data_IF_439951630955
#
_entry.id   IF_439951630955
#
_cell.length_a   1.000
_cell.length_b   1.000
_cell.length_c   1.000
_cell.angle_alpha   90.00
_cell.angle_beta   90.00
_cell.angle_gamma   90.00
#
_symmetry.space_group_name_H-M   'P 1'
#
loop_
_entity.id
_entity.type
_entity.pdbx_description
1 polymer ?
#
# COMPACT_ATOMS: atom_id res chain seq x y z
N UNK A 1 -30.86 31.23 -11.45
CA UNK A 1 -31.37 29.95 -10.37
C UNK A 1 -30.21 30.20 -9.22
N UNK A 2 -30.22 30.42 -7.81
CA UNK A 2 -29.53 30.68 -6.97
C UNK A 2 -29.67 28.87 -6.50
N UNK A 3 -29.06 28.02 -6.70
CA UNK A 3 -29.16 26.17 -6.45
C UNK A 3 -28.07 26.73 -5.37
N UNK A 4 -28.44 26.84 -3.79
CA UNK A 4 -27.65 26.52 -2.91
C UNK A 4 -27.11 25.04 -2.81
N UNK A 5 -26.00 24.72 -2.80
CA UNK A 5 -25.06 23.88 -3.27
C UNK A 5 -25.45 23.26 -1.59
N UNK A 6 -25.93 22.02 -1.60
CA UNK A 6 -26.11 21.26 -0.01
C UNK A 6 -25.13 20.07 -0.12
N UNK A 7 -24.03 20.40 0.55
CA UNK A 7 -22.73 19.35 1.14
C UNK A 7 -23.25 18.31 2.31
N UNK A 8 -22.81 17.44 1.88
CA UNK A 8 -22.97 16.05 2.81
C UNK A 8 -21.92 16.33 3.03
N UNK A 9 -21.61 15.89 4.43
CA UNK A 9 -20.22 15.68 5.09
C UNK A 9 -19.84 13.91 4.76
N UNK A 10 -18.35 13.66 3.83
CA UNK A 10 -18.14 12.14 3.85
C UNK A 10 -17.68 11.44 4.42
N UNK A 11 -18.00 10.42 5.26
CA UNK A 11 -17.27 9.68 6.32
C UNK A 11 -16.03 9.09 5.64
N UNK A 12 -14.90 9.22 6.31
CA UNK A 12 -13.46 8.40 6.03
C UNK A 12 -13.50 7.23 6.62
N UNK A 13 -13.37 6.14 5.49
CA UNK A 13 -13.94 4.91 6.12
C UNK A 13 -12.33 4.43 6.49
N UNK A 14 -12.62 3.90 7.87
CA UNK A 14 -11.43 2.98 8.79
C UNK A 14 -10.87 1.81 7.91
N UNK A 15 -12.19 0.73 7.86
CA UNK A 15 -11.75 -0.50 7.33
C UNK A 15 -13.18 -0.17 5.96
N UNK A 16 -12.78 -0.98 4.68
CA UNK A 16 -13.82 -1.19 3.96
C UNK A 16 -13.56 -2.38 3.34
N UNK A 17 -14.82 -2.80 2.33
CA UNK A 17 -14.82 -4.23 1.84
C UNK A 17 -13.66 -4.75 1.33
N UNK A 18 -13.35 -3.35 0.32
CA UNK A 18 -12.22 -3.90 -0.82
C UNK A 18 -10.67 -4.08 -0.30
N UNK A 19 -10.39 -3.37 0.73
CA UNK A 19 -9.31 -4.04 2.06
C UNK A 19 -9.31 -5.54 2.44
N UNK A 20 -10.61 -6.16 2.38
CA UNK A 20 -10.43 -7.37 3.00
C UNK A 20 -10.30 -8.29 1.50
N UNK A 21 -10.78 -7.97 0.95
CA UNK A 21 -10.54 -8.58 -0.40
C UNK A 21 -9.13 -8.68 -0.85
N UNK A 22 -8.51 -7.18 -0.64
CA UNK A 22 -7.06 -7.44 -1.04
C UNK A 22 -5.98 -8.53 0.02
N UNK A 23 -6.81 -8.18 1.04
CA UNK A 23 -5.89 -9.22 2.80
C UNK A 23 -6.51 -10.60 2.10
N UNK A 24 -7.33 -11.05 1.74
CA UNK A 24 -7.71 -12.23 1.38
C UNK A 24 -7.18 -12.84 0.45
N UNK A 25 -6.77 -12.04 -0.57
CA UNK A 25 -5.91 -12.45 -1.60
C UNK A 25 -4.72 -12.47 -1.59
N UNK A 26 -4.02 -11.37 -1.14
CA UNK A 26 -2.35 -11.37 -0.42
C UNK A 26 -1.70 -12.72 0.56
N UNK A 27 -2.91 -13.32 1.82
CA UNK A 27 -2.71 -14.42 2.33
C UNK A 27 -2.99 -15.35 1.53
N UNK A 28 -4.32 -15.48 0.83
CA UNK A 28 -3.77 -16.95 0.20
C UNK A 28 -2.69 -17.56 -0.97
N UNK A 29 -2.45 -16.18 -1.28
CA UNK A 29 -1.37 -16.60 -1.98
C UNK A 29 0.19 -16.47 -1.69
N UNK A 30 0.03 -16.44 -0.38
CA UNK A 30 1.37 -16.76 0.53
C UNK A 30 1.16 -18.14 1.05
N UNK A 31 -0.05 -19.33 1.10
CA UNK A 31 -0.42 -20.31 1.62
C UNK A 31 0.96 -20.95 1.00
N UNK A 32 1.15 -21.90 1.37
CA UNK A 32 2.11 -23.28 1.26
C UNK A 32 1.58 -24.32 1.56
N UNK A 33 1.02 -25.32 0.88
CA UNK A 33 0.20 -26.46 0.86
C UNK A 33 -1.05 -26.33 1.44
N UNK A 34 -1.68 -27.38 2.46
CA UNK A 34 -3.10 -27.07 2.63
C UNK A 34 -3.24 -26.39 4.53
N UNK A 35 -3.72 -25.87 4.78
CA UNK A 35 -3.87 -25.33 6.49
C UNK A 35 -5.14 -25.41 6.90
N UNK A 36 -5.61 -26.47 7.83
CA UNK A 36 -6.99 -26.35 8.32
C UNK A 36 -6.98 -25.51 9.41
N UNK A 37 -7.62 -24.49 9.24
CA UNK A 37 -8.16 -23.42 10.95
C UNK A 37 -9.36 -23.36 10.99
N UNK A 38 -9.44 -23.50 12.39
CA UNK A 38 -10.67 -23.16 13.07
C UNK A 38 -11.31 -21.64 13.11
N UNK A 39 -12.38 -21.38 12.45
CA UNK A 39 -13.02 -19.64 12.09
C UNK A 39 -14.54 -20.30 13.00
N UNK A 40 -14.72 -19.07 13.71
CA UNK A 40 -16.44 -19.00 13.83
C UNK A 40 -16.92 -18.58 12.45
N UNK A 41 -18.08 -19.69 12.42
CA UNK A 41 -19.28 -19.51 11.64
C UNK A 41 -19.99 -18.24 12.19
N UNK A 42 -21.18 -17.80 10.82
CA UNK A 42 -21.96 -16.80 11.39
C UNK A 42 -23.11 -17.12 12.32
N UNK A 43 -22.85 -18.14 12.96
CA UNK A 43 -23.58 -18.01 14.17
C UNK A 43 -22.88 -18.57 15.21
N UNK A 44 -21.64 -17.91 15.29
CA UNK A 44 -20.94 -18.48 16.36
C UNK A 44 -20.06 -19.69 16.58
N UNK A 45 -20.01 -20.68 15.88
CA UNK A 45 -20.03 -21.82 15.82
C UNK A 45 -18.71 -22.09 15.20
N UNK A 46 -17.66 -22.77 16.08
CA UNK A 46 -16.27 -23.45 15.42
C UNK A 46 -16.53 -24.16 14.59
N UNK A 47 -16.07 -23.76 13.19
CA UNK A 47 -16.19 -24.62 11.99
C UNK A 47 -14.73 -24.93 11.22
N UNK A 48 -14.12 -25.75 10.94
CA UNK A 48 -12.81 -26.05 10.24
C UNK A 48 -13.02 -25.35 8.89
N UNK A 49 -12.20 -24.58 8.51
CA UNK A 49 -12.02 -24.30 6.95
C UNK A 49 -10.38 -24.59 6.49
N UNK A 50 -10.33 -25.44 5.44
CA UNK A 50 -9.50 -25.82 4.77
C UNK A 50 -8.96 -24.73 3.92
N UNK A 51 -7.95 -24.04 4.03
CA UNK A 51 -7.28 -23.10 2.77
C UNK A 51 -5.87 -23.69 2.04
N UNK A 52 -6.44 -23.63 0.80
CA UNK A 52 -4.86 -23.70 -0.27
C UNK A 52 -4.90 -22.84 -1.01
N UNK A 53 -3.46 -22.08 -1.88
CA UNK A 53 -4.05 -21.73 -2.59
C UNK A 53 -4.21 -21.50 -3.92
N UNK A 54 -5.58 -21.30 -3.79
CA UNK A 54 -6.37 -21.41 -5.30
C UNK A 54 -6.26 -20.08 -6.31
N UNK A 55 -6.18 -20.33 -7.44
CA UNK A 55 -5.93 -19.55 -8.43
C UNK A 55 -7.32 -19.08 -9.23
N UNK A 56 -7.98 -20.04 -8.92
CA UNK A 56 -9.80 -19.57 -9.05
C UNK A 56 -10.26 -18.65 -8.08
N UNK A 57 -10.25 -18.87 -6.62
CA UNK A 57 -10.33 -18.16 -6.04
C UNK A 57 -10.05 -16.77 -6.02
N UNK A 58 -8.44 -16.75 -5.71
CA UNK A 58 -7.81 -15.84 -6.10
C UNK A 58 -8.13 -14.68 -7.23
N UNK A 59 -8.42 -15.05 -8.09
CA UNK A 59 -9.01 -14.35 -9.05
C UNK A 59 -10.64 -13.93 -8.89
N UNK A 60 -11.10 -14.96 -8.42
CA UNK A 60 -12.33 -14.40 -8.68
C UNK A 60 -12.53 -12.91 -6.82
N UNK A 61 -11.91 -13.04 -6.01
CA UNK A 61 -12.26 -11.82 -5.34
C UNK A 61 -11.33 -10.60 -5.82
N UNK A 62 -9.62 -11.23 -6.39
CA UNK A 62 -9.43 -9.85 -6.57
C UNK A 62 -10.08 -9.12 -8.08
N UNK A 63 -10.76 -9.86 -9.10
CA UNK A 63 -11.75 -9.07 -9.93
C UNK A 63 -12.77 -8.58 -9.65
N UNK A 64 -13.69 -8.87 -8.51
CA UNK A 64 -14.19 -8.00 -7.98
C UNK A 64 -14.21 -6.40 -7.53
N UNK A 65 -12.91 -6.59 -7.02
CA UNK A 65 -12.13 -4.87 -7.05
C UNK A 65 -11.93 -4.56 -8.79
N UNK A 66 -11.32 -5.04 -9.51
CA UNK A 66 -11.27 -4.41 -10.75
C UNK A 66 -12.26 -3.83 -11.71
N UNK A 67 -13.19 -5.33 -11.57
CA UNK A 67 -14.46 -4.70 -12.73
C UNK A 67 -15.83 -3.62 -12.17
N UNK A 68 -15.70 -3.72 -10.73
CA UNK A 68 -15.93 -2.37 -10.07
C UNK A 68 -15.53 -1.44 -10.41
N UNK A 69 -14.10 -1.02 -10.98
CA UNK A 69 -14.01 0.04 -12.01
C UNK A 69 -13.75 -0.23 -13.55
N UNK A 70 -14.28 -1.16 -14.01
CA UNK A 70 -14.20 -1.38 -15.32
C UNK A 70 -13.19 -1.67 -16.16
N UNK A 71 -12.06 -2.04 -14.99
CA UNK A 71 -10.63 -2.84 -15.65
C UNK A 71 -10.80 -4.24 -15.63
N UNK A 72 -9.99 -4.63 -16.43
CA UNK A 72 -9.89 -5.95 -16.95
C UNK A 72 -9.09 -6.53 -16.06
N UNK A 73 -9.06 -8.57 -15.45
CA UNK A 73 -8.59 -8.65 -14.90
C UNK A 73 -7.46 -9.32 -15.14
N UNK A 74 -6.32 -9.93 -14.21
CA UNK A 74 -4.80 -10.40 -14.55
C UNK A 74 -5.03 -11.29 -15.47
N UNK A 75 -3.75 -12.06 -16.37
CA UNK A 75 -4.39 -13.08 -17.11
C UNK A 75 -3.93 -14.34 -15.90
N UNK A 76 -4.64 -15.46 -16.24
CA UNK A 76 -4.66 -16.98 -15.65
C UNK A 76 -2.66 -17.08 -15.39
N UNK A 77 -1.93 -16.84 -16.24
CA UNK A 77 -0.73 -17.21 -16.01
C UNK A 77 -0.01 -15.90 -15.31
N UNK A 78 -0.09 -14.67 -14.63
CA UNK A 78 0.40 -14.51 -13.87
C UNK A 78 -0.28 -14.44 -12.19
N UNK A 79 -0.88 -15.71 -12.02
CA UNK A 79 -1.23 -16.43 -10.78
C UNK A 79 -0.26 -17.68 -10.27
N UNK A 80 0.41 -18.17 -11.38
CA UNK A 80 1.07 -18.92 -11.58
C UNK A 80 2.67 -18.99 -10.61
N UNK A 81 3.19 -17.92 -10.45
CA UNK A 81 4.25 -17.36 -9.46
C UNK A 81 3.83 -16.82 -8.59
N UNK A 82 4.01 -16.84 -6.99
CA UNK A 82 3.85 -16.21 -6.21
C UNK A 82 4.38 -14.90 -6.14
N UNK A 83 5.52 -14.58 -6.77
CA UNK A 83 6.00 -13.67 -6.33
C UNK A 83 5.72 -12.69 -7.87
N UNK A 84 5.48 -12.86 -8.74
CA UNK A 84 4.59 -12.10 -9.55
C UNK A 84 3.45 -11.82 -9.65
N UNK A 85 2.33 -12.49 -8.85
CA UNK A 85 1.35 -11.97 -8.21
C UNK A 85 1.00 -11.43 -7.33
N UNK A 86 2.27 -11.44 -6.43
CA UNK A 86 2.48 -10.51 -5.40
C UNK A 86 2.50 -9.18 -5.62
N UNK A 87 3.25 -8.56 -7.32
CA UNK A 87 3.50 -6.99 -7.56
C UNK A 87 2.29 -6.74 -8.23
N UNK A 88 1.77 -8.18 -8.87
CA UNK A 88 0.45 -7.27 -9.20
C UNK A 88 -0.96 -6.43 -8.15
N UNK A 89 -0.64 -7.47 -6.95
CA UNK A 89 -1.44 -7.16 -5.85
C UNK A 89 -0.76 -6.13 -5.22
N UNK A 90 0.29 -5.73 -4.48
CA UNK A 90 0.97 -4.72 -4.42
C UNK A 90 0.46 -3.18 -5.28
N UNK A 91 0.70 -3.49 -6.38
CA UNK A 91 0.27 -2.17 -7.63
C UNK A 91 -1.29 -1.70 -6.97
N UNK A 92 -1.70 -3.13 -7.31
CA UNK A 92 -3.07 -2.64 -7.08
C UNK A 92 -3.48 -2.42 -5.64
N UNK A 93 -3.41 -2.81 -4.39
CA UNK A 93 -2.94 -2.06 -2.95
C UNK A 93 -3.36 -0.80 -3.38
N UNK A 94 -1.86 -0.32 -3.71
CA UNK A 94 -1.18 1.12 -4.20
C UNK A 94 -2.40 2.06 -4.84
N UNK A 95 -3.11 1.60 -5.54
CA UNK A 95 -3.95 2.04 -6.38
C UNK A 95 -5.57 2.11 -5.48
N UNK A 96 -5.72 1.17 -5.52
CA UNK A 96 -7.31 1.51 -4.63
C UNK A 96 -7.16 2.03 -3.65
N UNK A 97 -6.04 1.77 -2.37
CA UNK A 97 -6.45 2.31 -1.36
C UNK A 97 -5.18 4.38 -1.07
N UNK A 98 -5.53 3.81 -2.22
CA UNK A 98 -4.41 5.81 -2.56
C UNK A 98 -5.24 6.99 -1.60
N UNK A 99 -4.50 7.47 -0.84
CA UNK A 99 -4.37 8.28 0.16
C UNK A 99 -5.58 8.07 1.13
N UNK A 100 -5.62 6.46 1.44
CA UNK A 100 -6.43 6.25 3.07
C UNK A 100 -5.17 5.58 3.86
N UNK A 101 -4.21 5.96 3.76
CA UNK A 101 -3.37 5.61 4.72
C UNK A 101 -2.43 4.37 4.89
N UNK A 102 -2.69 3.48 4.08
CA UNK A 102 -2.47 2.03 3.96
C UNK A 102 -0.01 2.20 3.66
N UNK A 103 0.16 3.17 2.60
CA UNK A 103 1.24 3.35 2.09
C UNK A 103 2.31 3.21 3.17
N UNK A 104 2.13 4.10 4.18
CA UNK A 104 3.13 3.93 5.54
C UNK A 104 3.34 2.81 5.63
N UNK A 105 2.32 1.57 6.17
CA UNK A 105 2.72 0.64 6.89
C UNK A 105 2.83 -0.87 5.64
N UNK A 106 2.35 -0.70 4.60
CA UNK A 106 2.52 -1.15 3.79
C UNK A 106 3.85 -1.80 3.19
N UNK A 107 4.77 -0.31 3.10
CA UNK A 107 5.91 -0.38 2.33
C UNK A 107 6.94 -0.92 3.96
N UNK A 108 6.91 -1.02 5.03
CA UNK A 108 7.15 -1.09 6.02
C UNK A 108 7.05 -2.50 6.63
N UNK A 109 6.00 -3.13 6.47
CA UNK A 109 5.80 -5.07 6.21
C UNK A 109 6.14 -5.54 5.26
N UNK A 110 6.57 -5.05 3.90
CA UNK A 110 6.95 -5.55 2.56
C UNK A 110 8.60 -5.40 2.61
N UNK A 111 8.95 -5.02 3.59
CA UNK A 111 10.40 -4.44 3.39
C UNK A 111 11.07 -3.78 2.31
N UNK A 112 10.19 -2.86 1.79
CA UNK A 112 10.34 -1.83 0.79
C UNK A 112 10.26 -0.70 1.01
N UNK A 113 10.28 0.16 2.14
CA UNK A 113 10.10 1.31 2.51
C UNK A 113 11.84 2.25 1.88
N UNK A 114 13.03 2.11 2.41
CA UNK A 114 14.17 2.10 1.90
C UNK A 114 13.99 2.27 0.20
N UNK A 115 13.47 1.38 -0.26
CA UNK A 115 14.07 1.00 -2.37
C UNK A 115 12.61 1.73 -3.03
N UNK A 116 11.31 2.03 -2.27
CA UNK A 116 10.51 1.98 -2.99
C UNK A 116 10.16 3.83 -2.73
N UNK A 117 9.69 3.72 -1.06
CA UNK A 117 8.98 4.89 -0.58
C UNK A 117 9.94 5.97 -0.34
N UNK A 118 11.19 5.97 0.09
CA UNK A 118 12.06 6.67 1.04
C UNK A 118 12.79 7.11 -0.01
N UNK A 119 13.33 6.57 -1.17
CA UNK A 119 14.35 6.97 -2.06
C UNK A 119 13.62 7.89 -3.13
N UNK A 120 13.74 9.28 -3.18
CA UNK A 120 13.34 10.32 -3.73
C UNK A 120 13.80 10.23 -5.35
N UNK A 121 14.57 9.55 -5.92
CA UNK A 121 14.48 9.26 -7.23
C UNK A 121 13.64 8.65 -7.79
N UNK A 122 12.52 8.06 -6.73
CA UNK A 122 11.45 7.55 -6.84
C UNK A 122 9.59 8.51 -7.18
N UNK A 123 10.38 9.62 -7.01
CA UNK A 123 9.52 10.56 -6.52
C UNK A 123 9.68 11.63 -8.00
N UNK A 124 9.17 11.57 -8.99
CA UNK A 124 9.35 11.94 -10.50
C UNK A 124 7.54 12.77 -10.71
N UNK A 125 7.91 13.77 -11.70
CA UNK A 125 6.72 14.69 -11.69
C UNK A 125 7.09 15.19 -13.01
N UNK A 126 6.35 16.21 -13.84
CA UNK A 126 6.05 17.05 -14.97
C UNK A 126 6.63 18.22 -14.37
N UNK A 127 8.03 18.67 -15.16
CA UNK A 127 8.94 19.62 -15.42
C UNK A 127 7.79 21.51 -14.96
N UNK A 128 7.85 21.24 -13.86
CA UNK A 128 6.92 22.74 -13.49
C UNK A 128 7.34 23.65 -13.70
N UNK A 129 8.81 23.89 -13.87
CA UNK A 129 9.83 24.84 -13.87
C UNK A 129 10.11 25.36 -15.67
N UNK A 130 9.76 24.54 -16.01
CA UNK A 130 9.58 25.00 -17.92
C UNK A 130 8.20 25.25 -18.64
N UNK A 131 8.61 26.27 -19.63
CA UNK A 131 7.29 26.40 -20.16
C UNK A 131 6.63 25.45 -20.90
N UNK A 132 5.68 26.06 -21.64
CA UNK A 132 4.25 24.71 -22.52
C UNK A 132 5.28 24.56 -23.86
N UNK A 133 6.56 25.37 -24.19
CA UNK A 133 7.22 25.07 -25.64
C UNK A 133 8.48 24.39 -25.87
N UNK A 134 8.21 23.91 -26.67
CA UNK A 134 9.65 23.21 -27.09
C UNK A 134 10.68 24.43 -28.04
N UNK A 135 10.63 25.23 -27.38
CA UNK A 135 11.23 26.52 -28.71
C UNK A 135 12.83 26.04 -27.66
N UNK A 136 14.07 26.63 -28.45
CA UNK A 136 15.40 26.82 -28.48
C UNK A 136 16.30 25.74 -27.47
N UNK A 137 15.67 24.77 -27.80
CA UNK A 137 16.12 23.13 -26.69
C UNK A 137 15.18 23.02 -25.34
N UNK A 138 14.45 23.96 -25.17
CA UNK A 138 13.87 23.64 -23.84
C UNK A 138 12.54 22.35 -23.73
N UNK A 139 12.95 21.34 -22.90
CA UNK A 139 12.49 19.98 -23.00
C UNK A 139 10.95 20.00 -23.16
N UNK A 140 10.29 20.93 -22.43
CA UNK A 140 9.02 21.78 -21.99
C UNK A 140 8.52 21.10 -20.64
N UNK A 141 7.21 21.87 -20.59
CA UNK A 141 6.62 20.92 -19.17
C UNK A 141 6.42 19.53 -19.44
N UNK A 142 6.24 18.53 -20.24
CA UNK A 142 6.22 17.04 -20.41
C UNK A 142 7.12 16.65 -19.84
N UNK A 143 8.21 16.92 -19.54
CA UNK A 143 9.38 16.58 -19.44
C UNK A 143 9.07 15.69 -18.04
N UNK A 144 9.68 14.47 -17.82
CA UNK A 144 9.52 13.55 -16.15
C UNK A 144 10.94 14.06 -15.75
N UNK A 145 11.06 14.77 -14.21
CA UNK A 145 11.47 14.92 -13.70
C UNK A 145 11.64 14.60 -12.02
N UNK A 146 12.86 14.28 -11.76
CA UNK A 146 12.82 14.31 -10.28
C UNK A 146 12.21 15.50 -9.24
N UNK A 147 11.44 15.46 -8.43
CA UNK A 147 11.07 16.76 -7.81
C UNK A 147 11.94 17.51 -7.37
N UNK A 148 12.48 18.92 -7.21
CA UNK A 148 13.59 19.43 -6.88
C UNK A 148 13.35 20.55 -5.81
N UNK A 149 11.78 19.85 -5.01
CA UNK A 149 11.60 20.77 -4.25
C UNK A 149 12.04 20.44 -2.23
N UNK A 150 12.26 21.21 -1.91
CA UNK A 150 13.51 21.24 -0.65
C UNK A 150 12.65 20.04 0.54
N UNK A 151 12.06 19.77 0.63
CA UNK A 151 11.08 18.75 1.44
C UNK A 151 11.25 17.31 0.72
N UNK A 152 11.43 17.26 -0.48
CA UNK A 152 11.41 16.26 -1.23
C UNK A 152 12.88 15.53 -1.54
N UNK A 153 13.33 16.34 -1.82
CA UNK A 153 15.59 16.20 -2.13
C UNK A 153 15.76 16.36 -0.87
N UNK A 154 15.80 16.92 0.29
CA UNK A 154 16.46 16.62 1.35
C UNK A 154 16.09 15.66 2.34
N UNK A 155 14.81 14.53 1.91
CA UNK A 155 14.59 13.51 2.64
C UNK A 155 15.77 12.68 3.24
N UNK A 156 15.34 12.22 4.44
CA UNK A 156 16.42 11.06 5.03
C UNK A 156 15.56 9.93 5.70
N UNK A 157 16.04 8.88 4.99
CA UNK A 157 15.50 7.95 5.57
C UNK A 157 16.80 6.45 5.95
N UNK A 158 16.27 6.49 7.28
CA UNK A 158 17.74 5.66 8.05
C UNK A 158 16.63 4.52 7.76
N UNK A 159 17.35 2.99 7.92
CA UNK A 159 16.99 1.53 8.64
C UNK A 159 15.75 1.48 9.83
N UNK A 160 16.49 2.67 11.10
CA UNK A 160 15.88 3.13 12.04
C UNK A 160 14.15 3.31 12.06
N UNK A 161 14.07 4.25 10.95
CA UNK A 161 13.18 4.89 10.88
C UNK A 161 11.81 3.60 10.33
N UNK A 162 11.89 2.66 10.52
CA UNK A 162 11.07 1.41 10.05
C UNK A 162 10.09 1.89 11.28
N UNK A 163 11.06 1.64 12.72
CA UNK A 163 10.00 2.10 13.67
C UNK A 163 10.54 3.22 14.65
N UNK A 164 9.10 3.75 15.06
CA UNK A 164 8.97 5.12 15.91
C UNK A 164 10.11 5.15 16.67
N UNK A 165 10.46 5.76 17.34
CA UNK A 165 11.39 5.92 18.51
C UNK A 165 9.99 6.14 19.82
N UNK A 166 10.10 5.48 20.82
CA UNK A 166 9.69 5.56 21.97
C UNK A 166 10.08 6.46 22.50
N UNK A 167 9.12 7.30 23.11
CA UNK A 167 9.86 8.81 24.12
C UNK A 167 10.10 8.10 25.14
N UNK A 168 11.60 9.65 25.28
CA UNK A 168 12.18 8.88 26.36
C UNK A 168 11.78 8.81 27.86
N UNK A 169 10.70 9.85 27.85
CA UNK A 169 10.49 10.10 29.22
C UNK A 169 9.52 8.47 29.59
N UNK A 170 9.08 7.63 29.00
CA UNK A 170 8.28 6.05 29.34
C UNK A 170 9.43 5.28 29.41
N UNK A 171 10.54 5.76 28.80
CA UNK A 171 11.68 4.34 29.09
C UNK A 171 12.47 4.64 30.26
N UNK A 172 12.23 6.08 31.09
CA UNK A 172 12.45 6.16 32.37
C UNK A 172 11.52 5.76 33.28
N UNK A 173 10.16 5.24 33.22
CA UNK A 173 9.46 4.96 34.11
C UNK A 173 9.47 3.47 34.06
N UNK A 174 9.80 2.85 33.06
CA UNK A 174 10.30 1.30 32.94
C UNK A 174 11.61 0.80 32.60
N UNK A 175 12.84 1.10 33.51
CA UNK A 175 13.77 0.81 33.30
C UNK A 175 14.10 -0.67 32.93
N UNK A 176 13.02 -1.72 32.79
CA UNK A 176 13.54 -3.17 31.41
C UNK A 176 12.90 -2.68 30.48
N UNK A 177 12.24 -1.86 30.12
CA UNK A 177 12.20 -1.42 28.77
C UNK A 177 13.10 -1.15 28.15
N UNK A 178 13.78 -1.47 26.72
CA UNK A 178 14.29 -1.08 25.68
C UNK A 178 13.96 -0.09 24.84
N UNK A 179 14.70 0.38 23.83
CA UNK A 179 14.05 1.22 22.03
C UNK A 179 14.26 0.47 21.69
N UNK A 180 13.35 0.66 20.64
CA UNK A 180 13.30 -0.03 19.03
C UNK A 180 14.67 0.71 18.62
N UNK A 181 15.09 -0.68 17.78
CA UNK A 181 16.52 -0.69 17.00
C UNK A 181 16.79 0.37 16.18
N UNK A 182 17.87 1.10 16.72
CA UNK A 182 19.11 2.00 15.91
C UNK A 182 18.51 3.05 16.59
N UNK A 183 18.00 3.08 17.30
CA UNK A 183 17.52 4.41 18.45
C UNK A 183 18.35 4.82 19.50
N UNK A 184 18.40 5.80 19.94
CA UNK A 184 19.14 5.92 21.09
C UNK A 184 18.18 5.76 22.55
N UNK A 185 18.76 5.43 23.70
CA UNK A 185 17.86 5.22 24.72
C UNK A 185 17.70 6.48 25.55
#
# INVERSE_FOLDING_TARGET
VKGAFVTQPKPFAIIRYAEVLLEYVEALNRVTGTVTVTTPDMTGTDVEVTVSRDIQEMAKYFNMIRYRVGLPGPALGDFNEVERFEQIIRNERQVELFNEGYRYFDTRRWGTYLTEDANTSNWQGLDVQKDRTDVAGNPGFWNIVTIDQQNIRDRVALPKMVFMPISHSELLKVPSMDQNPGWDR
#
